data_IF_586367370217
#
_entry.id   IF_586367370217
#
_cell.length_a   1.000
_cell.length_b   1.000
_cell.length_c   1.000
_cell.angle_alpha   90.00
_cell.angle_beta   90.00
_cell.angle_gamma   90.00
#
_symmetry.space_group_name_H-M   'P 1'
#
loop_
_entity.id
_entity.type
_entity.pdbx_description
1 polymer ?
#
# COMPACT_ATOMS: atom_id res chain seq x y z
N UNK A 1 13.76 17.47 16.43
CA UNK A 1 14.66 17.75 15.23
C UNK A 1 13.96 17.85 14.04
N UNK A 2 13.88 18.85 12.93
CA UNK A 2 13.78 18.76 12.05
C UNK A 2 14.21 17.95 10.94
N UNK A 3 13.68 17.10 10.97
CA UNK A 3 14.12 16.29 9.30
C UNK A 3 14.69 17.58 8.08
N UNK A 4 16.08 16.90 7.39
CA UNK A 4 16.48 17.90 6.19
C UNK A 4 15.58 16.91 5.35
N UNK A 5 14.53 17.66 5.00
CA UNK A 5 13.96 17.36 3.52
C UNK A 5 14.72 17.79 1.85
N UNK A 6 15.85 18.18 2.22
CA UNK A 6 16.50 18.41 1.46
C UNK A 6 17.07 16.78 0.35
N UNK A 7 17.00 16.79 -0.90
CA UNK A 7 17.22 15.55 -1.69
C UNK A 7 19.10 15.98 -2.04
N UNK A 8 19.71 15.09 -1.35
CA UNK A 8 21.24 15.32 -1.26
C UNK A 8 21.63 14.48 -2.18
N UNK A 9 22.59 15.78 -3.04
CA UNK A 9 23.13 15.19 -4.04
C UNK A 9 24.82 15.16 -3.67
N UNK A 10 25.47 14.00 -4.29
CA UNK A 10 26.89 13.88 -4.39
C UNK A 10 27.77 14.57 -5.63
N UNK A 11 28.55 15.36 -5.05
CA UNK A 11 28.92 16.30 -6.11
C UNK A 11 30.80 15.39 -5.62
N UNK A 12 31.34 14.82 -6.41
CA UNK A 12 32.43 14.51 -6.84
C UNK A 12 33.42 14.29 -7.89
N UNK A 13 34.41 14.84 -7.75
CA UNK A 13 35.43 15.93 -7.98
C UNK A 13 36.78 16.28 -7.68
N UNK A 14 38.07 15.70 -7.76
CA UNK A 14 39.31 16.01 -7.17
C UNK A 14 39.97 17.53 -7.26
N UNK A 15 39.21 18.22 -8.47
CA UNK A 15 39.99 20.02 -8.51
C UNK A 15 38.22 20.72 -7.51
N UNK A 16 38.83 21.22 -6.64
CA UNK A 16 38.06 21.71 -5.92
C UNK A 16 37.39 23.28 -6.13
N UNK A 17 37.76 23.91 -7.57
CA UNK A 17 37.15 24.57 -8.60
C UNK A 17 35.44 24.10 -9.16
N UNK A 18 35.81 23.15 -9.63
CA UNK A 18 34.73 22.50 -10.00
C UNK A 18 33.74 22.27 -9.42
N UNK A 19 33.70 21.13 -8.07
CA UNK A 19 32.82 21.39 -6.99
C UNK A 19 32.20 22.65 -6.29
N UNK A 20 32.84 23.60 -6.41
CA UNK A 20 32.55 25.10 -6.01
C UNK A 20 31.95 25.74 -7.21
N UNK A 21 31.69 25.54 -8.62
CA UNK A 21 30.88 26.04 -9.68
C UNK A 21 29.65 24.91 -9.67
N UNK A 22 29.80 23.29 -9.43
CA UNK A 22 28.66 22.97 -9.49
C UNK A 22 27.64 23.17 -8.30
N UNK A 23 28.36 23.16 -6.72
CA UNK A 23 27.49 23.90 -5.92
C UNK A 23 26.63 25.31 -6.29
N UNK A 24 27.37 26.15 -6.67
CA UNK A 24 26.76 27.51 -6.63
C UNK A 24 26.29 27.33 -8.02
N UNK A 25 25.96 26.53 -9.52
CA UNK A 25 24.87 26.13 -10.32
C UNK A 25 23.56 25.45 -9.78
N UNK A 26 23.77 23.91 -8.67
CA UNK A 26 22.96 23.75 -7.52
C UNK A 26 22.37 24.24 -6.92
N UNK A 27 22.91 25.54 -6.53
CA UNK A 27 22.14 26.16 -5.23
C UNK A 27 20.95 26.72 -4.99
N UNK A 28 19.90 25.70 -4.72
CA UNK A 28 18.46 25.66 -4.75
C UNK A 28 18.07 24.67 -3.26
N UNK A 29 16.84 25.69 -2.73
CA UNK A 29 16.73 25.42 -1.09
C UNK A 29 15.86 23.60 -1.37
N UNK A 30 16.01 22.39 -2.76
CA UNK A 30 15.58 21.65 -3.10
C UNK A 30 16.15 20.81 -2.51
N UNK A 31 18.10 21.04 -2.77
CA UNK A 31 19.11 20.48 -2.43
C UNK A 31 20.35 20.33 -1.59
N UNK A 32 20.46 19.59 -0.87
CA UNK A 32 21.59 19.32 -0.33
C UNK A 32 22.79 18.63 -0.37
N UNK A 33 23.55 19.75 -0.92
CA UNK A 33 24.95 19.14 -1.54
C UNK A 33 25.99 18.48 -0.43
N UNK A 34 26.65 17.44 -0.93
CA UNK A 34 27.42 16.86 -0.28
C UNK A 34 29.19 17.17 -1.26
N UNK A 35 30.15 16.94 -1.02
CA UNK A 35 31.19 16.92 -1.93
C UNK A 35 32.07 15.99 -1.27
N UNK A 36 32.86 15.43 -2.47
CA UNK A 36 33.52 14.38 -1.99
C UNK A 36 34.96 14.55 -3.54
N UNK A 37 36.33 14.80 -2.89
CA UNK A 37 37.43 14.91 -3.58
C UNK A 37 38.15 13.98 -5.01
N UNK A 38 37.30 12.59 -3.74
CA UNK A 38 38.27 11.26 -4.49
C UNK A 38 37.04 10.30 -4.30
N UNK A 39 37.17 9.23 -4.94
CA UNK A 39 36.33 8.06 -5.17
C UNK A 39 35.93 7.67 -3.86
N UNK A 40 37.19 7.73 -3.43
CA UNK A 40 36.94 6.76 -1.73
C UNK A 40 36.34 8.00 -0.43
N UNK A 41 36.29 9.28 -1.01
CA UNK A 41 35.68 9.67 -0.42
C UNK A 41 34.16 9.55 -0.36
N UNK A 42 33.85 9.85 -1.87
CA UNK A 42 32.24 9.65 -2.58
C UNK A 42 31.85 8.17 -1.74
N UNK A 43 32.70 7.23 -2.24
CA UNK A 43 31.98 5.74 -1.29
C UNK A 43 32.07 5.65 -0.03
N UNK A 44 32.79 6.65 1.27
CA UNK A 44 32.67 7.02 2.36
C UNK A 44 31.35 7.97 2.53
N UNK A 45 31.15 8.33 1.92
CA UNK A 45 30.02 9.55 2.47
C UNK A 45 28.41 8.71 1.68
N UNK A 46 28.57 7.69 0.76
CA UNK A 46 27.50 6.91 1.05
C UNK A 46 26.80 5.88 2.05
N UNK A 47 28.02 5.83 2.71
CA UNK A 47 28.17 4.38 3.88
C UNK A 47 27.37 5.91 5.42
N UNK A 48 27.17 6.78 4.95
CA UNK A 48 26.25 7.74 6.17
C UNK A 48 25.70 8.38 5.85
N UNK A 49 24.74 8.43 4.36
CA UNK A 49 24.29 9.75 3.55
C UNK A 49 23.35 9.12 2.52
N UNK A 50 21.66 9.22 2.48
CA UNK A 50 21.76 8.66 1.41
C UNK A 50 21.29 9.99 0.90
N UNK A 51 21.41 9.66 -1.20
CA UNK A 51 21.50 10.41 -1.90
C UNK A 51 20.60 9.91 -3.01
N UNK A 52 19.84 11.29 -3.98
CA UNK A 52 19.30 10.86 -4.82
C UNK A 52 19.96 11.20 -6.05
N UNK A 53 21.12 11.83 -6.24
CA UNK A 53 21.80 11.82 -7.16
C UNK A 53 23.18 11.64 -7.27
N UNK A 54 24.36 11.49 -7.92
CA UNK A 54 25.36 11.57 -7.90
C UNK A 54 26.28 11.70 -9.26
N UNK A 55 27.15 13.37 -8.98
CA UNK A 55 28.14 13.63 -10.20
C UNK A 55 29.12 13.23 -9.51
N UNK A 56 29.81 12.56 -10.70
CA UNK A 56 31.26 11.58 -10.83
C UNK A 56 32.10 12.36 -12.03
N UNK A 57 32.96 13.10 -11.37
CA UNK A 57 34.29 13.09 -12.07
C UNK A 57 34.51 11.90 -12.40
N UNK A 58 35.05 12.15 -14.04
CA UNK A 58 36.08 10.26 -14.28
C UNK A 58 37.33 10.49 -14.29
N UNK A 59 37.51 11.48 -14.13
CA UNK A 59 39.30 11.73 -14.12
C UNK A 59 40.13 11.98 -12.80
N UNK A 60 39.42 10.86 -11.34
CA UNK A 60 40.01 11.65 -10.68
C UNK A 60 41.59 10.46 -10.20
N UNK A 61 42.34 11.48 -9.47
CA UNK A 61 43.83 10.37 -8.82
C UNK A 61 43.74 9.04 -8.32
N UNK A 62 43.89 8.14 -8.41
CA UNK A 62 43.68 6.64 -7.52
C UNK A 62 42.48 5.93 -8.06
N UNK A 63 41.00 6.16 -7.59
CA UNK A 63 39.93 5.28 -7.49
C UNK A 63 39.39 6.34 -9.08
N UNK A 64 39.57 5.78 -10.02
CA UNK A 64 38.51 6.56 -10.90
C UNK A 64 37.15 6.36 -10.81
N UNK A 65 36.66 7.51 -11.74
CA UNK A 65 34.90 7.83 -11.26
C UNK A 65 34.50 6.36 -12.18
N UNK A 66 34.74 5.43 -12.97
CA UNK A 66 34.54 4.22 -13.70
C UNK A 66 34.22 3.38 -12.48
N UNK A 67 35.35 3.12 -11.66
CA UNK A 67 35.70 2.34 -10.96
C UNK A 67 34.89 2.43 -9.67
N UNK A 68 34.68 3.58 -9.23
CA UNK A 68 34.04 4.18 -8.51
C UNK A 68 32.44 3.82 -8.51
N UNK A 69 31.74 4.14 -9.55
CA UNK A 69 30.54 3.98 -10.01
C UNK A 69 30.34 2.41 -10.37
N UNK A 70 31.16 1.77 -10.74
CA UNK A 70 30.93 -0.48 -10.45
C UNK A 70 31.10 -0.23 -9.09
N UNK A 71 32.13 0.16 -8.35
CA UNK A 71 32.12 -0.10 -7.03
C UNK A 71 30.30 0.22 -6.05
N UNK A 72 29.76 1.34 -6.45
CA UNK A 72 28.37 1.64 -6.07
C UNK A 72 27.39 0.91 -6.39
N UNK A 73 27.74 0.90 -7.87
CA UNK A 73 26.45 -0.24 -8.54
C UNK A 73 26.67 -2.01 -8.36
N UNK A 74 27.34 -2.23 -8.01
CA UNK A 74 27.93 -3.61 -7.36
C UNK A 74 27.24 -3.60 -5.80
N UNK A 75 27.09 -2.52 -5.24
CA UNK A 75 26.12 -2.93 -3.92
C UNK A 75 24.95 -2.46 -4.05
N UNK A 76 23.91 -3.58 -3.71
CA UNK A 76 22.44 -3.67 -3.53
C UNK A 76 21.55 -2.26 -3.41
N UNK A 77 22.08 -1.79 -2.09
CA UNK A 77 21.64 -0.46 -1.34
C UNK A 77 21.56 0.67 -2.40
N UNK A 78 22.91 0.54 -2.85
CA UNK A 78 23.18 2.14 -3.91
C UNK A 78 23.56 1.69 -5.55
N UNK A 79 22.95 0.54 -5.86
CA UNK A 79 22.45 0.37 -7.27
C UNK A 79 21.47 1.16 -7.61
N UNK A 80 20.23 1.74 -6.88
CA UNK A 80 19.54 2.76 -7.48
C UNK A 80 19.59 3.97 -7.68
N UNK A 81 20.94 4.60 -7.18
CA UNK A 81 21.31 6.07 -7.68
C UNK A 81 21.48 6.43 -8.63
N UNK A 82 20.85 7.40 -9.45
CA UNK A 82 21.66 7.91 -10.41
C UNK A 82 23.07 8.60 -10.41
N UNK A 83 23.42 8.04 -11.70
CA UNK A 83 24.86 8.58 -11.63
C UNK A 83 24.99 9.33 -12.99
N UNK A 84 25.33 10.57 -12.78
CA UNK A 84 25.83 11.39 -14.33
C UNK A 84 27.66 11.17 -14.34
N UNK A 85 27.98 11.40 -15.10
CA UNK A 85 29.41 11.19 -15.30
C UNK A 85 30.20 13.01 -15.75
N UNK A 86 31.25 13.28 -15.31
CA UNK A 86 31.30 14.27 -15.70
C UNK A 86 32.74 14.49 -16.59
N UNK A 87 32.79 14.95 -17.35
CA UNK A 87 33.84 14.59 -18.81
C UNK A 87 34.24 15.32 -19.55
N UNK A 88 35.77 15.57 -19.59
CA UNK A 88 36.36 16.52 -20.77
C UNK A 88 35.83 16.38 -22.00
N UNK A 89 35.68 17.24 -22.92
CA UNK A 89 35.29 17.33 -24.03
C UNK A 89 36.26 16.59 -25.04
N UNK A 90 37.80 16.18 -24.96
CA UNK A 90 38.23 16.06 -26.02
C UNK A 90 38.57 14.20 -25.98
N UNK A 91 37.47 13.33 -25.10
CA UNK A 91 37.60 12.25 -25.40
C UNK A 91 36.25 11.43 -25.21
N UNK A 92 35.27 12.24 -25.97
CA UNK A 92 33.73 11.95 -25.31
C UNK A 92 33.48 10.54 -25.60
N UNK A 93 33.66 10.09 -27.00
CA UNK A 93 32.94 8.94 -27.75
C UNK A 93 33.44 7.88 -26.90
N UNK A 94 34.33 7.11 -26.79
CA UNK A 94 35.18 5.87 -26.19
C UNK A 94 34.63 6.30 -24.23
N UNK A 95 34.59 7.06 -24.03
CA UNK A 95 34.35 7.06 -22.68
C UNK A 95 32.78 7.31 -22.07
N UNK A 96 31.95 8.39 -23.08
CA UNK A 96 30.51 7.70 -23.37
C UNK A 96 29.97 6.19 -22.73
N UNK A 97 30.68 5.81 -24.13
CA UNK A 97 30.53 4.03 -23.86
C UNK A 97 30.68 3.36 -22.62
N UNK A 98 32.05 3.54 -22.26
CA UNK A 98 32.42 3.15 -20.87
C UNK A 98 31.84 3.57 -19.67
N UNK A 99 31.03 4.48 -19.57
CA UNK A 99 30.17 4.70 -18.36
C UNK A 99 28.94 4.31 -18.92
N UNK A 100 28.54 4.53 -19.46
CA UNK A 100 27.12 3.38 -19.52
C UNK A 100 27.65 2.22 -19.13
N UNK A 101 28.48 1.55 -19.46
CA UNK A 101 28.97 -0.10 -19.24
C UNK A 101 29.04 0.21 -17.73
N UNK A 102 29.63 0.75 -17.26
CA UNK A 102 29.47 1.47 -15.66
C UNK A 102 28.70 1.67 -14.55
N UNK A 103 27.61 1.68 -15.20
CA UNK A 103 25.81 1.94 -14.59
C UNK A 103 25.77 3.84 -14.85
N UNK A 104 26.65 4.51 -15.24
CA UNK A 104 26.14 5.88 -15.44
C UNK A 104 24.85 6.01 -16.20
N UNK A 105 24.20 7.30 -16.15
CA UNK A 105 22.47 7.56 -16.93
C UNK A 105 22.90 8.51 -18.03
N UNK A 106 24.48 9.58 -17.36
CA UNK A 106 23.85 10.55 -18.11
C UNK A 106 25.50 10.97 -18.10
N UNK A 107 25.41 12.23 -19.09
CA UNK A 107 27.16 13.27 -18.79
C UNK A 107 27.09 14.46 -18.86
N UNK A 108 27.79 14.87 -18.22
CA UNK A 108 28.57 16.54 -18.11
C UNK A 108 29.74 16.73 -18.78
N UNK A 109 29.74 17.88 -19.95
CA UNK A 109 30.99 18.29 -20.57
C UNK A 109 31.68 19.42 -19.68
N UNK A 110 33.11 19.51 -19.54
CA UNK A 110 33.47 20.77 -18.72
C UNK A 110 34.14 21.44 -20.26
N UNK A 111 33.93 22.81 -20.54
CA UNK A 111 33.13 23.94 -18.71
C UNK A 111 31.60 23.62 -18.98
N UNK A 112 31.44 23.67 -17.95
CA UNK A 112 29.50 22.99 -17.69
C UNK A 112 28.57 24.11 -18.11
N UNK A 113 27.87 23.78 -18.93
CA UNK A 113 26.84 25.04 -19.08
C UNK A 113 25.75 25.12 -17.75
N UNK A 114 25.35 25.80 -16.92
CA UNK A 114 24.57 26.16 -15.93
C UNK A 114 23.22 25.56 -16.46
N UNK A 115 22.44 25.82 -17.91
CA UNK A 115 21.32 25.45 -17.72
C UNK A 115 21.15 24.16 -17.88
N UNK A 116 22.26 23.64 -18.59
CA UNK A 116 22.05 22.22 -19.01
C UNK A 116 22.17 21.26 -17.39
N UNK A 117 23.22 21.85 -16.42
CA UNK A 117 23.35 21.02 -15.49
C UNK A 117 22.30 20.84 -14.44
N UNK A 118 21.67 22.14 -14.52
CA UNK A 118 20.20 22.48 -13.79
C UNK A 118 19.40 21.56 -14.38
N UNK A 119 18.94 21.48 -15.77
CA UNK A 119 18.11 20.45 -16.50
C UNK A 119 18.24 19.16 -16.17
N UNK A 120 19.34 18.85 -16.10
CA UNK A 120 19.47 16.89 -16.32
C UNK A 120 19.71 16.52 -14.82
N UNK A 121 19.92 17.71 -13.89
CA UNK A 121 20.00 17.04 -12.54
C UNK A 121 18.53 17.56 -11.98
N UNK A 122 17.81 18.45 -12.08
CA UNK A 122 16.12 18.19 -12.13
C UNK A 122 15.58 16.64 -12.38
N UNK A 123 15.98 16.66 -13.97
CA UNK A 123 15.09 15.70 -14.59
C UNK A 123 15.43 14.13 -13.78
N UNK A 124 16.44 13.87 -13.79
CA UNK A 124 17.29 12.33 -12.97
C UNK A 124 16.64 12.47 -11.43
N UNK A 125 16.65 13.64 -10.29
CA UNK A 125 16.27 13.58 -9.14
C UNK A 125 14.59 13.32 -9.38
N UNK A 126 13.80 13.97 -9.71
CA UNK A 126 12.49 13.71 -10.27
C UNK A 126 12.16 12.24 -10.43
N UNK A 127 13.02 11.60 -11.87
CA UNK A 127 12.35 10.17 -11.86
C UNK A 127 12.88 9.54 -10.75
N UNK A 128 14.18 9.77 -10.20
CA UNK A 128 14.22 8.88 -9.18
C UNK A 128 13.59 8.91 -7.80
N UNK A 129 13.24 10.12 -7.33
CA UNK A 129 11.99 10.17 -6.63
C UNK A 129 10.51 9.57 -6.53
N UNK A 130 9.99 10.09 -8.39
CA UNK A 130 8.77 9.16 -8.55
C UNK A 130 8.92 7.86 -8.19
N UNK A 131 10.27 7.33 -9.00
CA UNK A 131 10.29 5.66 -8.74
C UNK A 131 10.03 5.05 -7.30
N UNK A 132 11.08 5.85 -6.77
CA UNK A 132 10.86 5.57 -4.90
C UNK A 132 9.52 5.77 -4.76
N UNK A 133 8.75 6.74 -4.63
CA UNK A 133 7.18 6.95 -3.93
C UNK A 133 6.15 5.85 -4.74
N UNK A 134 6.18 5.65 -6.05
CA UNK A 134 5.26 4.23 -6.81
C UNK A 134 5.57 3.09 -5.92
N UNK A 135 6.74 2.92 -5.97
CA UNK A 135 7.39 1.36 -5.48
C UNK A 135 6.80 1.64 -3.63
N UNK A 136 6.84 2.43 -3.12
CA UNK A 136 6.38 2.68 -1.84
C UNK A 136 4.56 2.22 -1.62
N UNK A 137 3.84 3.10 -2.82
CA UNK A 137 2.53 3.12 -3.08
C UNK A 137 2.00 1.22 -3.62
N UNK A 138 2.68 1.13 -4.12
CA UNK A 138 2.74 -0.45 -4.28
C UNK A 138 2.74 -1.17 -3.13
N UNK A 139 3.59 -1.71 -2.58
CA UNK A 139 3.81 -2.36 -1.28
C UNK A 139 2.78 -1.50 -0.44
N UNK A 140 2.29 -1.09 -0.09
CA UNK A 140 1.35 -0.54 0.49
C UNK A 140 0.19 -1.37 0.28
N UNK A 141 -0.44 -0.96 -1.43
CA UNK A 141 -1.34 -1.84 -1.85
C UNK A 141 -1.36 -3.05 -1.27
N UNK A 142 -0.48 -3.83 -1.55
CA UNK A 142 -0.27 -5.54 -1.44
C UNK A 142 -0.52 -5.50 0.43
N UNK A 143 0.37 -4.89 0.66
CA UNK A 143 -0.10 -4.98 2.31
C UNK A 143 -1.52 -4.51 2.60
N UNK A 144 -2.17 -4.14 2.43
CA UNK A 144 -3.46 -3.85 2.39
C UNK A 144 -4.34 -5.06 2.06
N UNK A 145 -4.13 -5.58 0.18
CA UNK A 145 -4.39 -6.73 -0.05
C UNK A 145 -4.23 -7.84 0.57
N UNK A 146 -3.23 -7.87 0.81
CA UNK A 146 -2.72 -9.23 2.24
C UNK A 146 -3.78 -9.36 3.43
N UNK A 147 -3.62 -7.82 3.97
CA UNK A 147 -5.05 -7.54 5.06
C UNK A 147 -6.11 -8.38 4.68
N UNK A 148 -6.46 -7.76 3.94
CA UNK A 148 -8.15 -7.66 3.45
C UNK A 148 -8.60 -9.81 2.98
N UNK A 149 -7.62 -9.91 2.28
CA UNK A 149 -7.21 -11.46 2.14
C UNK A 149 -7.49 -12.50 3.63
N UNK A 150 -6.69 -12.37 4.54
CA UNK A 150 -6.56 -12.46 5.90
C UNK A 150 -7.64 -12.28 6.72
N UNK A 151 -8.50 -11.63 6.80
CA UNK A 151 -9.80 -11.30 7.19
C UNK A 151 -10.45 -12.16 6.80
N UNK A 152 -10.86 -11.92 5.33
CA UNK A 152 -11.62 -13.24 4.56
C UNK A 152 -11.46 -14.52 5.34
N UNK A 153 -10.24 -14.60 4.96
CA UNK A 153 -9.64 -16.24 5.21
C UNK A 153 -10.30 -16.80 6.96
N UNK A 154 -10.22 -15.67 7.69
CA UNK A 154 -10.68 -16.10 8.87
C UNK A 154 -12.54 -16.13 8.85
N UNK A 155 -12.97 -15.00 8.33
CA UNK A 155 -14.22 -15.48 8.45
C UNK A 155 -15.08 -16.45 7.92
N UNK A 156 -14.46 -16.87 6.50
CA UNK A 156 -14.50 -18.23 6.11
C UNK A 156 -13.95 -19.46 6.45
N UNK A 157 -13.54 -19.33 7.78
CA UNK A 157 -13.40 -20.28 8.47
C UNK A 157 -14.31 -20.52 9.70
N UNK A 158 -14.94 -19.78 10.36
CA UNK A 158 -16.08 -19.48 11.15
C UNK A 158 -16.95 -20.83 10.68
N UNK A 159 -17.38 -21.73 11.53
CA UNK A 159 -18.45 -22.54 10.90
C UNK A 159 -20.35 -21.59 11.07
N UNK A 160 -20.16 -20.89 10.88
CA UNK A 160 -21.53 -19.93 11.13
C UNK A 160 -21.29 -18.91 10.09
N UNK A 161 -22.82 -18.49 9.83
CA UNK A 161 -22.64 -17.40 8.83
C UNK A 161 -22.48 -16.35 9.28
N UNK A 162 -21.53 -15.30 8.57
CA UNK A 162 -21.04 -14.30 9.48
C UNK A 162 -20.96 -13.09 8.21
N UNK A 163 -21.74 -11.74 8.12
CA UNK A 163 -21.18 -10.88 7.36
C UNK A 163 -20.55 -9.53 8.10
N UNK A 164 -20.64 -8.25 6.81
CA UNK A 164 -20.19 -6.98 7.30
C UNK A 164 -21.17 -6.49 6.27
N UNK A 165 -21.53 -5.21 6.94
CA UNK A 165 -22.22 -4.33 6.78
C UNK A 165 -21.78 -2.84 6.48
N UNK A 166 -22.07 -2.19 5.44
CA UNK A 166 -21.49 -0.38 5.34
C UNK A 166 -22.65 0.11 6.57
N UNK A 167 -22.07 1.24 6.38
CA UNK A 167 -22.27 2.24 7.37
C UNK A 167 -24.50 2.85 7.28
N UNK A 168 -24.60 2.46 5.95
CA UNK A 168 -25.48 3.01 5.47
C UNK A 168 -26.62 1.61 5.29
N UNK A 169 -25.52 0.03 5.46
CA UNK A 169 -26.95 -0.85 5.41
C UNK A 169 -26.61 -2.01 5.36
N UNK A 170 -26.13 -1.76 3.59
CA UNK A 170 -25.60 -2.80 2.37
C UNK A 170 -25.02 -3.70 3.07
N UNK A 171 -24.92 -5.04 2.52
CA UNK A 171 -24.00 -6.07 3.15
C UNK A 171 -22.60 -5.85 1.99
N UNK A 172 -21.20 -5.85 2.45
CA UNK A 172 -20.14 -6.05 1.68
C UNK A 172 -19.10 -6.91 1.57
N UNK A 173 -19.61 -8.11 2.38
CA UNK A 173 -18.88 -9.07 2.52
C UNK A 173 -20.15 -10.18 3.32
N UNK A 174 -20.20 -11.34 3.29
CA UNK A 174 -20.63 -12.72 3.43
C UNK A 174 -19.82 -13.97 3.39
N UNK A 175 -19.44 -14.58 4.52
CA UNK A 175 -18.29 -15.11 4.37
C UNK A 175 -19.34 -16.94 3.28
N UNK A 176 -18.45 -17.91 3.54
CA UNK A 176 -19.01 -19.16 2.72
C UNK A 176 -20.28 -20.02 3.26
N UNK A 177 -20.01 -19.66 4.46
CA UNK A 177 -21.35 -20.73 4.97
C UNK A 177 -22.71 -19.64 4.68
N UNK A 178 -22.56 -18.98 4.54
CA UNK A 178 -24.04 -18.41 3.73
C UNK A 178 -23.96 -18.88 1.99
N UNK A 179 -23.31 -19.20 1.63
CA UNK A 179 -23.26 -19.23 -0.01
C UNK A 179 -23.60 -21.20 0.15
N UNK A 180 -23.10 -21.96 1.05
CA UNK A 180 -22.73 -23.49 1.34
C UNK A 180 -24.12 -23.56 2.02
N UNK A 181 -25.05 -23.11 3.14
CA UNK A 181 -26.60 -22.69 3.52
C UNK A 181 -27.57 -22.33 2.44
N UNK A 182 -27.42 -21.34 1.91
CA UNK A 182 -28.28 -20.81 0.53
C UNK A 182 -28.77 -21.10 -0.94
N UNK A 183 -27.02 -21.59 -1.31
CA UNK A 183 -26.85 -21.70 -2.69
C UNK A 183 -26.45 -20.26 -3.62
N UNK A 184 -27.07 -19.20 -2.76
CA UNK A 184 -26.87 -18.07 -3.51
C UNK A 184 -25.32 -17.07 -3.44
N UNK A 185 -24.94 -17.21 -4.67
CA UNK A 185 -23.90 -16.43 -4.97
C UNK A 185 -23.23 -15.17 -4.43
N UNK A 186 -21.90 -14.84 -3.92
CA UNK A 186 -21.79 -13.18 -2.93
C UNK A 186 -21.79 -12.64 -3.82
N UNK A 187 -22.28 -12.57 -5.45
CA UNK A 187 -23.39 -11.01 -6.03
C UNK A 187 -24.49 -11.20 -6.34
N UNK A 188 -25.45 -12.28 -5.66
CA UNK A 188 -27.04 -12.69 -5.45
C UNK A 188 -26.61 -12.13 -4.36
N UNK A 189 -25.62 -11.72 -3.36
CA UNK A 189 -26.16 -11.44 -1.75
C UNK A 189 -25.86 -10.00 -1.04
N UNK A 190 -25.14 -9.78 -2.33
CA UNK A 190 -24.87 -8.20 -2.40
C UNK A 190 -25.58 -7.24 -1.41
N UNK A 191 -25.47 -5.85 -1.11
CA UNK A 191 -26.29 -5.07 -0.83
C UNK A 191 -27.18 -5.44 0.30
N UNK A 192 -28.71 -5.50 0.04
CA UNK A 192 -29.77 -5.74 0.32
C UNK A 192 -30.46 -7.14 -0.46
N UNK A 193 -30.09 -7.92 -1.13
CA UNK A 193 -29.82 -9.03 -2.02
C UNK A 193 -30.22 -10.37 -0.62
N UNK A 194 -29.79 -10.22 0.27
CA UNK A 194 -29.76 -11.51 1.47
C UNK A 194 -31.59 -11.25 1.60
N UNK A 195 -32.16 -10.28 1.49
CA UNK A 195 -33.52 -10.59 2.19
C UNK A 195 -34.25 -11.76 1.33
N UNK A 196 -33.66 -11.83 -0.14
CA UNK A 196 -34.06 -12.90 -0.70
C UNK A 196 -34.29 -14.12 0.16
N UNK A 197 -33.58 -14.52 0.72
CA UNK A 197 -33.80 -15.24 2.03
C UNK A 197 -34.44 -15.63 3.01
N UNK A 198 -34.75 -14.60 3.57
CA UNK A 198 -35.82 -14.62 4.29
C UNK A 198 -37.17 -14.54 4.40
N UNK A 199 -37.89 -15.95 5.08
CA UNK A 199 -39.14 -15.68 4.84
C UNK A 199 -40.01 -14.50 4.57
N UNK A 200 -41.06 -14.17 3.76
CA UNK A 200 -41.99 -13.08 3.58
C UNK A 200 -42.46 -12.69 4.91
N UNK A 201 -43.29 -13.53 5.55
CA UNK A 201 -44.12 -12.90 7.18
C UNK A 201 -42.65 -12.78 8.11
N UNK A 202 -41.45 -12.95 7.99
CA UNK A 202 -40.11 -12.42 9.07
C UNK A 202 -39.71 -11.17 8.75
N UNK A 203 -39.56 -10.89 7.20
CA UNK A 203 -39.12 -9.91 6.39
C UNK A 203 -38.89 -8.00 6.84
N UNK A 204 -40.81 -7.82 6.92
CA UNK A 204 -40.75 -6.83 7.34
C UNK A 204 -40.35 -6.59 9.60
N UNK A 205 -40.07 -7.52 9.96
CA UNK A 205 -39.46 -7.63 11.42
C UNK A 205 -38.25 -7.59 11.15
N UNK A 206 -37.32 -7.79 10.66
CA UNK A 206 -35.98 -7.92 10.24
C UNK A 206 -35.49 -6.75 9.78
N UNK A 207 -36.31 -5.67 8.66
CA UNK A 207 -36.12 -4.72 8.09
C UNK A 207 -36.14 -3.53 9.40
N UNK A 208 -37.42 -3.70 10.43
CA UNK A 208 -37.28 -2.81 10.95
C UNK A 208 -36.17 -2.92 12.23
N UNK A 209 -36.14 -4.22 12.42
CA UNK A 209 -34.74 -4.17 13.61
C UNK A 209 -33.34 -3.68 12.84
N UNK A 210 -32.89 -3.75 11.50
CA UNK A 210 -31.84 -3.17 11.34
C UNK A 210 -31.86 -1.60 10.84
N UNK A 211 -33.66 -1.21 10.29
CA UNK A 211 -33.20 0.29 10.19
C UNK A 211 -33.39 0.85 11.50
N UNK A 212 -33.72 0.05 12.63
CA UNK A 212 -33.13 0.70 13.92
C UNK A 212 -31.72 0.70 14.63
N UNK A 213 -31.11 -0.36 14.14
CA UNK A 213 -29.82 -0.55 14.47
C UNK A 213 -28.84 0.80 13.69
N UNK A 214 -29.58 0.70 12.58
CA UNK A 214 -28.79 1.68 11.42
C UNK A 214 -29.01 3.23 11.70
N UNK A 215 -29.85 3.50 12.74
CA UNK A 215 -30.56 5.06 13.00
C UNK A 215 -29.89 5.62 14.07
N UNK A 216 -29.65 4.18 14.95
CA UNK A 216 -29.63 4.40 16.52
C UNK A 216 -27.87 4.53 16.76
N UNK A 217 -27.50 3.87 15.90
CA UNK A 217 -25.55 3.18 16.22
C UNK A 217 -25.61 2.02 16.72
N UNK A 218 -26.61 1.67 17.02
CA UNK A 218 -26.63 0.04 18.58
C UNK A 218 -26.95 -0.85 17.63
N UNK A 219 -26.60 -2.25 18.32
CA UNK A 219 -26.46 -3.88 17.61
C UNK A 219 -27.94 -3.73 17.54
N UNK A 220 -28.83 -4.91 17.02
CA UNK A 220 -29.76 -5.79 16.97
C UNK A 220 -29.53 -6.57 16.70
N UNK A 221 -30.75 -7.86 17.55
CA UNK A 221 -31.04 -9.32 17.42
C UNK A 221 -32.58 -9.52 16.79
N UNK A 222 -32.01 -10.29 16.11
CA UNK A 222 -33.75 -10.71 15.41
C UNK A 222 -33.80 -12.27 15.26
N UNK A 223 -34.75 -12.94 15.51
CA UNK A 223 -34.89 -14.42 14.65
C UNK A 223 -35.60 -14.55 13.40
N UNK A 224 -35.21 -15.03 12.46
CA UNK A 224 -35.94 -14.93 11.08
C UNK A 224 -35.68 -16.54 10.45
N UNK A 225 -36.89 -16.90 9.55
CA UNK A 225 -36.61 -17.91 8.69
C UNK A 225 -35.63 -17.28 7.70
N UNK A 226 -34.78 -18.17 7.50
CA UNK A 226 -33.74 -18.14 6.53
C UNK A 226 -34.12 -19.42 5.25
N UNK A 227 -34.32 -19.33 4.18
CA UNK A 227 -34.06 -20.02 3.31
C UNK A 227 -33.38 -20.58 2.80
N UNK A 228 -33.05 -22.31 3.01
CA UNK A 228 -31.64 -23.10 2.44
C UNK A 228 -31.82 -23.65 1.31
N UNK A 229 -30.57 -23.79 0.24
CA UNK A 229 -30.51 -24.21 -0.90
C UNK A 229 -31.37 -25.64 -1.08
N UNK A 230 -32.46 -26.43 -0.57
CA UNK A 230 -32.79 -27.34 -0.47
C UNK A 230 -34.75 -26.88 -0.91
N UNK A 231 -34.41 -25.13 -0.61
CA UNK A 231 -36.43 -24.53 -0.61
C UNK A 231 -36.76 -24.50 0.98
N UNK A 232 -36.08 -25.42 1.83
CA UNK A 232 -36.39 -25.50 3.33
C UNK A 232 -36.09 -24.29 3.89
N UNK A 233 -37.14 -24.00 4.77
CA UNK A 233 -37.09 -22.93 6.11
C UNK A 233 -36.48 -23.37 7.27
N UNK A 234 -35.22 -22.79 7.69
CA UNK A 234 -34.96 -22.90 9.58
C UNK A 234 -34.64 -21.86 10.02
N UNK A 235 -35.05 -21.85 11.53
CA UNK A 235 -34.96 -20.43 12.48
C UNK A 235 -33.62 -20.05 12.46
N UNK A 236 -32.93 -19.13 11.55
CA UNK A 236 -31.71 -18.10 12.34
C UNK A 236 -32.20 -17.17 13.17
N UNK A 237 -31.28 -17.00 14.21
CA UNK A 237 -30.88 -15.76 15.58
C UNK A 237 -29.46 -14.79 14.56
N UNK A 238 -30.27 -13.68 13.76
CA UNK A 238 -29.01 -12.45 13.64
C UNK A 238 -29.04 -11.84 14.18
N UNK A 239 -27.95 -11.71 14.78
CA UNK A 239 -26.92 -11.06 15.62
C UNK A 239 -26.12 -9.75 14.78
N UNK A 240 -26.21 -8.48 14.57
CA UNK A 240 -26.20 -7.38 14.57
C UNK A 240 -25.35 -6.70 15.07
N UNK A 241 -23.63 -6.02 15.17
CA UNK A 241 -23.14 -5.28 16.04
C UNK A 241 -22.51 -3.99 15.29
N UNK A 242 -22.37 -2.79 15.94
CA UNK A 242 -21.85 -1.77 15.19
C UNK A 242 -20.04 -2.28 15.40
N UNK A 243 -19.49 -1.74 14.29
CA UNK A 243 -18.03 -1.53 14.12
C UNK A 243 -17.67 -0.21 14.24
N UNK A 244 -16.48 -0.05 15.10
CA UNK A 244 -15.90 0.80 15.46
C UNK A 244 -14.81 1.28 14.81
N UNK A 245 -13.77 2.13 14.70
CA UNK A 245 -12.88 2.36 14.57
C UNK A 245 -12.13 2.69 15.97
N UNK A 246 -10.81 3.02 15.94
CA UNK A 246 -10.08 3.30 17.40
C UNK A 246 -10.67 4.17 18.41
N UNK A 247 -11.23 5.40 17.26
CA UNK A 247 -11.57 6.80 17.90
C UNK A 247 -13.05 6.74 18.55
N UNK A 248 -13.55 5.59 18.40
CA UNK A 248 -14.98 5.21 18.51
C UNK A 248 -15.87 5.74 17.52
N UNK A 249 -15.55 5.98 16.47
CA UNK A 249 -16.80 6.79 15.55
C UNK A 249 -17.10 5.03 15.00
N UNK A 250 -18.10 5.23 14.65
CA UNK A 250 -19.16 4.04 13.80
C UNK A 250 -18.17 4.12 12.34
N UNK A 251 -17.76 2.93 11.75
CA UNK A 251 -17.57 2.76 10.78
C UNK A 251 -18.02 2.16 9.94
N UNK A 252 -18.89 0.97 10.23
CA UNK A 252 -19.87 0.08 9.93
C UNK A 252 -20.58 -1.21 10.64
N UNK A 253 -21.10 -2.73 10.00
CA UNK A 253 -21.21 -3.35 11.11
C UNK A 253 -20.83 -4.71 10.74
N UNK A 254 -20.70 -5.62 12.04
CA UNK A 254 -20.47 -6.85 11.52
C UNK A 254 -21.75 -8.02 12.44
N UNK A 255 -21.79 -8.99 11.42
CA UNK A 255 -23.14 -9.80 12.17
C UNK A 255 -22.44 -10.82 11.63
N UNK A 256 -23.70 -12.01 12.75
CA UNK A 256 -23.50 -13.09 12.35
C UNK A 256 -25.32 -14.29 12.32
N UNK A 257 -25.03 -15.62 11.77
CA UNK A 257 -26.99 -16.09 11.42
C UNK A 257 -26.11 -17.17 11.97
N UNK A 258 -26.99 -17.52 13.25
CA UNK A 258 -27.26 -18.78 13.66
C UNK A 258 -28.03 -19.81 13.63
N UNK A 259 -27.87 -20.98 13.07
CA UNK A 259 -29.14 -21.82 13.13
C UNK A 259 -28.96 -22.02 14.58
N UNK A 260 -30.91 -21.80 15.06
CA UNK A 260 -31.64 -22.37 16.14
C UNK A 260 -32.57 -22.84 15.70
N UNK A 261 -33.13 -23.79 14.92
CA UNK A 261 -34.23 -24.30 14.29
C UNK A 261 -34.48 -25.50 15.47
N UNK A 262 -33.82 -26.11 15.44
CA UNK A 262 -33.78 -27.90 16.13
C UNK A 262 -33.66 -26.99 17.81
N UNK A 263 -33.69 -26.19 18.46
CA UNK A 263 -33.76 -25.22 19.43
C UNK A 263 -34.93 -24.80 19.34
N UNK A 264 -35.65 -24.48 18.86
CA UNK A 264 -36.94 -23.71 18.46
C UNK A 264 -38.16 -24.91 19.08
N UNK A 265 -37.67 -25.94 18.00
CA UNK A 265 -38.65 -27.44 17.83
C UNK A 265 -38.52 -27.87 19.07
N UNK A 266 -37.79 -27.99 20.12
CA UNK A 266 -37.65 -28.66 21.26
C UNK A 266 -38.09 -27.98 22.30
N UNK A 267 -38.12 -26.67 22.12
CA UNK A 267 -38.71 -25.90 23.37
C UNK A 267 -40.31 -25.69 22.68
N UNK A 268 -40.71 -26.03 21.96
CA UNK A 268 -41.94 -25.74 21.47
C UNK A 268 -42.78 -27.27 21.95
N UNK A 269 -41.84 -28.49 21.45
CA UNK A 269 -42.58 -30.08 22.13
C UNK A 269 -42.66 -29.53 23.59
N UNK A 270 -41.46 -28.99 24.22
CA UNK A 270 -42.29 -28.89 26.16
C UNK A 270 -42.92 -28.08 26.28
N UNK A 271 -43.12 -27.45 25.41
CA UNK A 271 -44.58 -26.02 26.01
C UNK A 271 -45.66 -26.65 25.59
N UNK A 272 -45.48 -27.14 24.55
CA UNK A 272 -47.14 -27.99 24.54
C UNK A 272 -47.26 -29.62 25.28
N UNK A 273 -46.25 -30.01 25.99
CA UNK A 273 -46.27 -30.93 26.86
C UNK A 273 -46.63 -30.70 28.55
N UNK A 274 -46.24 -28.93 28.59
CA UNK A 274 -46.87 -28.50 29.78
C UNK A 274 -48.23 -27.77 30.37
N UNK A 275 -48.88 -28.20 28.38
CA UNK A 275 -50.00 -27.44 28.19
C UNK A 275 -51.26 -28.54 27.82
N UNK A 276 -50.76 -30.04 28.16
CA UNK A 276 -51.73 -31.09 28.25
C UNK A 276 -51.59 -31.90 29.24
#
# INVERSE_FOLDING_TARGET
MQTDTRIKILLTDDRPENLLALEAILDSPSYGIVKARSGEEALKALLTHSFGLILLDVQMPGLNGFETAKLIKARGVFRHIPIIFMSAIHKAYEYVLKGYAAGGVDYLFTPFDPDIVRAKVAALVELHHQSGSLAQEQADVIHQNERRKRYRNLADSIPIIVWTARLDGPIDYINKEWRNYTGLTSEQSKGWRWMEAVHQEDLQECLDHLTHAIRRGQGCEVECRLRGRDGSYRWHRLQTVPEKALKGELIGWFGSAIDIHDQKQEAWKKKLMRLS
#
